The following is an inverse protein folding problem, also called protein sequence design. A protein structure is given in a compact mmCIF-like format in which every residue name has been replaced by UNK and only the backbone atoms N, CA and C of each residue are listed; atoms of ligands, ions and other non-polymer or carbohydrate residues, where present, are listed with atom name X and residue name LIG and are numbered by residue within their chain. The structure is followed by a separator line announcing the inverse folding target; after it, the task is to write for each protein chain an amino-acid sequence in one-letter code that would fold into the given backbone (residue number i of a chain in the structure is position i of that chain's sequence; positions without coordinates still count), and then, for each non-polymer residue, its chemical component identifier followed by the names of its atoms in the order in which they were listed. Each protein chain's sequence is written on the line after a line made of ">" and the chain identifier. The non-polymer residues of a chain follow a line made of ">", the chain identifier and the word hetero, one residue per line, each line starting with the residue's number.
data_IF_577945226002
#
_entry.id   IF_577945226002
#
_cell.length_a   1.000
_cell.length_b   1.000
_cell.length_c   1.000
_cell.angle_alpha   90.00
_cell.angle_beta   90.00
_cell.angle_gamma   90.00
#
_symmetry.space_group_name_H-M   'P 1'
#
loop_
_entity.id
_entity.type
_entity.pdbx_description
1 polymer ?
#
# COMPACT_ATOMS: atom_id res chain seq x y z
N UNK A 1 13.25 -29.94 -19.09
CA UNK A 1 11.85 -30.20 -18.30
C UNK A 1 11.48 -27.95 -17.65
N UNK A 2 12.57 -27.74 -17.25
CA UNK A 2 12.47 -25.96 -16.82
C UNK A 2 11.78 -26.71 -15.44
N UNK A 3 11.86 -27.35 -15.09
CA UNK A 3 11.20 -26.76 -13.48
C UNK A 3 12.05 -26.32 -12.86
N UNK A 4 11.31 -25.90 -11.57
CA UNK A 4 12.45 -25.11 -9.88
C UNK A 4 12.68 -26.24 -9.30
N UNK A 5 13.88 -26.58 -9.02
CA UNK A 5 14.05 -27.90 -7.75
C UNK A 5 14.65 -27.60 -7.07
N UNK A 6 13.99 -27.85 -5.63
CA UNK A 6 14.60 -27.87 -3.99
C UNK A 6 15.18 -29.21 -4.41
N UNK A 7 16.83 -29.23 -3.50
CA UNK A 7 17.09 -30.25 -3.31
C UNK A 7 17.85 -30.23 -2.12
N UNK A 8 17.47 -31.60 -0.80
CA UNK A 8 17.86 -31.38 0.84
C UNK A 8 18.74 -32.04 0.64
N UNK A 9 20.09 -31.95 1.49
CA UNK A 9 20.96 -32.70 1.52
C UNK A 9 21.87 -32.72 2.95
N UNK A 10 22.45 -33.75 3.63
CA UNK A 10 23.56 -33.16 5.35
C UNK A 10 24.59 -33.74 4.46
N UNK A 11 24.95 -34.22 3.85
CA UNK A 11 26.51 -35.17 3.66
C UNK A 11 27.16 -33.95 2.87
N UNK A 12 28.57 -34.23 3.00
CA UNK A 12 29.71 -33.91 2.20
C UNK A 12 29.09 -33.64 0.60
N UNK A 13 28.88 -35.11 0.02
CA UNK A 13 28.59 -36.23 -1.12
C UNK A 13 27.47 -35.03 -1.79
N UNK A 14 26.62 -34.10 -0.54
CA UNK A 14 25.28 -33.50 -1.75
C UNK A 14 25.79 -32.33 -2.01
N UNK A 15 26.67 -31.73 -1.12
CA UNK A 15 27.02 -30.37 -2.11
C UNK A 15 27.48 -29.85 -3.65
N UNK A 16 27.89 -30.92 -4.25
CA UNK A 16 27.23 -30.26 -5.45
C UNK A 16 26.23 -30.17 -6.08
N UNK A 17 25.16 -31.46 -5.55
CA UNK A 17 23.73 -31.20 -5.58
C UNK A 17 22.96 -29.84 -5.46
N UNK A 18 23.23 -29.93 -3.76
CA UNK A 18 22.83 -28.46 -3.34
C UNK A 18 22.93 -27.40 -3.90
N UNK A 19 24.43 -27.04 -4.64
CA UNK A 19 25.07 -26.02 -5.29
C UNK A 19 24.55 -25.75 -6.97
N UNK A 20 23.50 -26.95 -7.37
CA UNK A 20 23.39 -27.54 -8.78
C UNK A 20 21.62 -27.04 -8.73
N UNK A 21 21.08 -26.80 -7.78
CA UNK A 21 20.02 -27.08 -7.47
C UNK A 21 19.09 -25.38 -7.75
N UNK A 22 17.95 -25.09 -7.80
CA UNK A 22 17.20 -23.78 -7.99
C UNK A 22 17.50 -23.28 -6.45
N UNK A 23 17.60 -24.48 -5.59
CA UNK A 23 17.34 -23.96 -4.16
C UNK A 23 17.87 -25.45 -3.35
N UNK A 24 19.30 -25.09 -3.21
CA UNK A 24 19.72 -26.23 -2.13
C UNK A 24 19.40 -25.82 -0.59
N UNK A 25 19.00 -27.02 0.23
CA UNK A 25 18.23 -26.78 1.22
C UNK A 25 19.69 -27.75 2.11
N UNK A 26 20.21 -27.33 3.33
CA UNK A 26 21.28 -28.25 4.11
C UNK A 26 20.10 -28.12 5.71
N UNK A 27 20.69 -29.49 6.00
CA UNK A 27 20.49 -29.69 7.74
C UNK A 27 21.31 -28.77 8.42
N UNK A 28 20.25 -28.05 9.63
CA UNK A 28 21.42 -27.02 10.68
C UNK A 28 21.65 -28.03 11.62
N UNK A 29 21.15 -29.00 12.10
CA UNK A 29 21.47 -29.85 13.28
C UNK A 29 22.59 -31.07 12.98
N UNK A 30 21.67 -31.75 11.87
CA UNK A 30 23.17 -32.94 11.29
C UNK A 30 23.93 -32.42 9.98
N UNK A 31 23.57 -31.32 9.12
CA UNK A 31 24.58 -31.13 8.25
C UNK A 31 25.51 -30.83 8.77
N UNK A 32 27.07 -31.02 7.34
CA UNK A 32 28.19 -31.19 7.49
C UNK A 32 28.22 -29.69 7.18
N UNK A 33 29.20 -29.12 7.59
CA UNK A 33 29.81 -27.56 7.01
C UNK A 33 29.74 -27.38 5.70
N UNK A 34 30.22 -28.00 5.21
CA UNK A 34 30.41 -28.53 3.56
C UNK A 34 29.08 -28.21 2.95
N UNK A 35 28.26 -29.17 3.24
CA UNK A 35 26.46 -29.09 3.00
C UNK A 35 26.29 -27.90 3.45
N UNK A 36 26.33 -27.39 4.52
CA UNK A 36 25.60 -25.46 4.67
C UNK A 36 26.73 -24.58 4.11
N UNK A 37 27.79 -24.88 3.84
CA UNK A 37 28.10 -23.65 2.70
C UNK A 37 27.81 -23.50 1.23
N UNK A 38 27.36 -24.92 0.84
CA UNK A 38 26.58 -25.50 -0.47
C UNK A 38 25.41 -24.78 -0.91
N UNK A 39 24.87 -24.75 0.45
CA UNK A 39 23.53 -24.57 0.71
C UNK A 39 22.88 -23.25 0.37
N UNK A 40 21.70 -22.55 -0.03
CA UNK A 40 20.91 -21.67 -0.01
C UNK A 40 20.00 -21.47 1.11
N UNK A 41 19.71 -22.27 1.81
CA UNK A 41 19.39 -22.65 2.88
C UNK A 41 19.05 -23.61 3.89
N UNK A 42 19.27 -22.93 5.40
CA UNK A 42 19.86 -23.99 6.53
C UNK A 42 18.65 -24.11 6.99
N UNK A 43 18.07 -25.81 7.51
CA UNK A 43 16.54 -25.52 8.47
C UNK A 43 17.57 -25.81 9.70
N UNK A 44 17.04 -25.03 10.80
CA UNK A 44 17.76 -24.81 11.85
C UNK A 44 17.38 -25.95 13.03
N UNK A 45 16.58 -26.70 12.67
CA UNK A 45 15.73 -27.78 13.58
C UNK A 45 15.52 -28.94 13.01
N UNK A 46 16.02 -29.20 11.56
CA UNK A 46 16.22 -30.41 10.39
C UNK A 46 14.83 -30.83 10.49
N UNK A 47 13.86 -30.41 10.64
CA UNK A 47 12.36 -31.10 10.10
C UNK A 47 11.99 -30.19 9.00
N UNK A 48 11.67 -31.67 7.98
CA UNK A 48 10.94 -31.11 6.40
C UNK A 48 10.01 -30.57 6.50
N UNK A 49 8.96 -30.79 7.35
CA UNK A 49 7.82 -29.71 7.84
C UNK A 49 8.21 -28.12 7.78
N UNK A 50 8.97 -27.67 7.83
CA UNK A 50 9.70 -26.06 8.39
C UNK A 50 9.86 -26.10 6.79
N UNK A 51 10.43 -26.81 5.54
CA UNK A 51 10.38 -26.34 4.24
C UNK A 51 9.21 -26.02 3.53
N UNK A 52 7.83 -26.91 3.97
CA UNK A 52 6.62 -26.49 3.43
C UNK A 52 5.79 -25.41 4.14
N UNK A 53 6.44 -24.75 5.10
CA UNK A 53 6.42 -23.00 5.54
C UNK A 53 6.90 -22.20 5.12
N UNK A 54 8.20 -22.80 4.54
CA UNK A 54 9.49 -22.01 4.04
C UNK A 54 8.74 -21.39 2.37
N UNK A 55 8.36 -22.77 1.84
CA UNK A 55 7.85 -22.36 0.66
C UNK A 55 6.59 -21.27 0.66
N UNK A 56 5.75 -21.90 1.43
CA UNK A 56 4.74 -20.94 1.62
C UNK A 56 5.01 -18.90 1.96
N UNK A 57 5.76 -18.90 2.71
CA UNK A 57 6.98 -18.05 3.44
C UNK A 57 6.94 -16.77 2.02
N UNK A 58 8.09 -17.74 1.24
CA UNK A 58 8.61 -17.65 -0.09
C UNK A 58 7.65 -17.00 -0.94
N UNK A 59 6.23 -17.44 -1.04
CA UNK A 59 5.24 -17.24 -1.84
C UNK A 59 4.53 -16.29 -1.54
N UNK A 60 4.51 -15.77 -0.32
CA UNK A 60 3.66 -14.45 0.36
C UNK A 60 4.87 -13.42 0.04
N UNK A 61 6.20 -13.64 0.60
CA UNK A 61 7.09 -12.11 0.26
C UNK A 61 7.17 -12.20 -1.36
N UNK A 62 6.93 -12.67 -2.38
CA UNK A 62 6.70 -12.80 -3.96
C UNK A 62 5.59 -11.45 -3.94
N UNK A 63 4.31 -12.31 -3.53
CA UNK A 63 3.31 -11.27 -3.25
C UNK A 63 2.86 -10.10 -3.10
N UNK A 64 3.68 -10.08 -1.73
CA UNK A 64 4.06 -8.71 -1.23
C UNK A 64 4.75 -7.89 -1.65
N UNK A 65 5.57 -8.15 -2.75
CA UNK A 65 6.35 -7.45 -3.50
C UNK A 65 5.94 -6.71 -4.34
N UNK A 66 5.18 -7.84 -5.08
CA UNK A 66 3.82 -7.39 -6.13
C UNK A 66 3.28 -6.31 -5.68
N UNK A 67 2.86 -6.41 -4.08
CA UNK A 67 1.37 -5.56 -4.36
C UNK A 67 2.34 -3.91 -3.57
N UNK A 68 3.16 -4.07 -3.50
CA UNK A 68 4.28 -2.90 -2.96
C UNK A 68 4.69 -2.14 -4.32
N UNK A 69 4.93 -3.30 -5.77
CA UNK A 69 5.23 -2.50 -6.60
C UNK A 69 4.42 -1.71 -6.98
N UNK A 70 3.08 -2.71 -7.08
CA UNK A 70 1.54 -2.21 -7.51
C UNK A 70 0.87 -0.57 -6.89
N UNK A 71 1.33 -0.67 -5.77
CA UNK A 71 1.30 0.89 -4.82
C UNK A 71 1.55 1.53 -5.31
N UNK A 72 2.98 1.79 -5.41
CA UNK A 72 4.11 2.72 -5.66
C UNK A 72 3.78 2.61 -7.47
N UNK A 73 3.53 2.57 -8.28
CA UNK A 73 3.11 2.54 -9.99
C UNK A 73 1.90 3.27 -9.78
N UNK A 74 0.80 2.76 -8.69
CA UNK A 74 -0.63 3.67 -8.78
C UNK A 74 -0.38 4.74 -8.38
N UNK A 75 0.31 5.30 -7.46
CA UNK A 75 0.82 6.66 -6.82
C UNK A 75 1.52 7.62 -8.06
N UNK A 76 2.23 7.14 -8.37
CA UNK A 76 3.56 7.51 -9.53
C UNK A 76 2.16 8.96 -10.49
N UNK A 77 1.37 8.75 -11.04
CA UNK A 77 0.85 9.14 -11.96
C UNK A 77 0.08 10.36 -11.17
N UNK A 78 -0.09 10.79 -10.28
CA UNK A 78 -0.26 11.61 -9.30
C UNK A 78 0.28 12.56 -8.96
N UNK A 79 1.50 12.07 -9.13
CA UNK A 79 2.92 13.42 -8.86
C UNK A 79 3.15 13.86 -10.16
N UNK A 80 3.67 12.79 -11.41
CA UNK A 80 3.74 13.04 -12.77
C UNK A 80 2.81 14.25 -13.54
N UNK A 81 1.23 13.70 -13.19
CA UNK A 81 0.53 14.44 -14.30
C UNK A 81 0.65 16.18 -14.43
N UNK A 82 0.78 16.94 -12.95
CA UNK A 82 0.61 18.06 -12.74
C UNK A 82 1.87 18.94 -13.65
N UNK A 83 3.08 17.96 -13.60
CA UNK A 83 3.88 18.59 -14.41
C UNK A 83 4.30 18.55 -15.92
N UNK A 84 3.35 17.13 -16.51
CA UNK A 84 2.78 16.75 -17.73
C UNK A 84 2.11 17.76 -18.11
N UNK A 85 0.70 17.81 -17.48
CA UNK A 85 -0.56 18.61 -18.26
C UNK A 85 0.13 20.32 -17.84
N UNK A 86 1.22 20.92 -16.85
CA UNK A 86 1.71 22.29 -16.79
C UNK A 86 2.19 22.31 -18.00
N UNK A 87 2.89 21.64 -18.04
CA UNK A 87 3.88 21.28 -19.57
C UNK A 87 3.47 21.71 -21.21
N UNK A 88 2.33 20.37 -21.04
CA UNK A 88 1.42 20.38 -22.68
C UNK A 88 0.17 21.79 -22.44
N UNK A 89 -0.79 22.53 -21.51
CA UNK A 89 -1.28 23.35 -21.50
C UNK A 89 -0.50 24.61 -20.49
N UNK A 90 -0.49 25.40 -21.33
CA UNK A 90 0.27 26.83 -20.72
C UNK A 90 -0.65 27.65 -20.62
N UNK A 91 -0.54 28.18 -19.14
CA UNK A 91 -1.62 28.96 -18.53
C UNK A 91 -2.19 28.06 -17.29
N UNK A 92 -1.76 26.36 -17.55
CA UNK A 92 -2.51 25.72 -16.75
C UNK A 92 -1.99 26.08 -15.18
N UNK A 93 -1.83 26.61 -13.95
CA UNK A 93 -1.35 26.32 -12.77
C UNK A 93 -0.55 24.85 -12.24
N UNK A 94 0.70 24.95 -12.34
CA UNK A 94 1.53 23.61 -11.55
C UNK A 94 0.55 23.35 -10.47
N UNK A 95 -0.41 22.12 -10.32
CA UNK A 95 -1.40 21.74 -9.05
C UNK A 95 -0.54 20.81 -7.90
N UNK A 96 0.51 20.80 -8.13
CA UNK A 96 1.58 19.89 -7.26
C UNK A 96 2.82 20.79 -7.11
N UNK A 97 3.50 20.85 -5.83
CA UNK A 97 5.05 21.14 -6.16
C UNK A 97 5.80 20.25 -5.96
N UNK A 98 7.50 20.82 -6.24
CA UNK A 98 8.28 18.94 -5.71
C UNK A 98 8.22 19.02 -4.35
N UNK A 99 8.03 20.32 -3.54
CA UNK A 99 8.27 20.24 -1.89
C UNK A 99 6.92 19.22 -2.01
N UNK A 100 5.59 19.48 -2.82
CA UNK A 100 4.54 18.74 -2.31
C UNK A 100 5.10 16.84 -2.78
N UNK A 101 5.50 16.83 -3.87
CA UNK A 101 5.86 15.74 -4.06
C UNK A 101 6.97 14.90 -3.13
N UNK A 102 8.06 15.37 -2.50
CA UNK A 102 8.85 15.25 -1.56
C UNK A 102 7.91 15.24 -0.20
N UNK A 103 6.57 15.43 0.15
CA UNK A 103 5.99 15.31 1.02
C UNK A 103 5.55 14.05 0.84
N UNK A 104 4.63 13.54 0.10
CA UNK A 104 4.11 12.33 -0.30
C UNK A 104 5.36 11.10 -0.70
N UNK A 105 6.18 11.34 -1.49
CA UNK A 105 7.06 9.93 -1.41
C UNK A 105 8.00 9.60 -0.16
N UNK A 106 8.28 10.60 0.82
CA UNK A 106 9.22 10.41 1.99
C UNK A 106 8.45 10.67 3.64
N UNK A 107 7.32 11.08 2.91
CA UNK A 107 6.39 11.77 4.02
C UNK A 107 5.27 10.79 4.10
N UNK A 108 4.38 10.74 3.36
CA UNK A 108 3.25 9.57 3.17
C UNK A 108 3.15 8.40 3.09
N UNK A 109 3.92 8.36 1.86
CA UNK A 109 4.00 6.67 1.50
C UNK A 109 4.57 5.74 2.18
N UNK A 110 5.75 6.03 2.68
CA UNK A 110 7.05 5.00 2.93
C UNK A 110 6.39 4.22 4.19
N UNK A 111 5.58 4.67 5.01
CA UNK A 111 5.39 3.68 5.80
C UNK A 111 4.12 2.42 5.39
N UNK A 112 2.81 2.90 5.01
CA UNK A 112 2.34 2.22 4.49
C UNK A 112 3.24 0.91 3.08
N UNK A 113 3.48 1.45 2.30
CA UNK A 113 4.31 0.73 1.37
C UNK A 113 4.92 -0.52 2.15
N UNK A 114 5.75 -0.09 3.24
CA UNK A 114 6.40 -0.91 3.75
C UNK A 114 5.41 -1.88 4.28
N UNK A 115 4.38 -1.56 5.12
CA UNK A 115 3.53 -2.23 5.78
C UNK A 115 2.70 -3.61 5.23
N UNK A 116 2.88 -3.31 3.43
CA UNK A 116 2.34 -4.37 2.71
C UNK A 116 3.66 -4.88 2.40
N UNK A 117 4.97 -5.10 2.67
CA UNK A 117 5.68 -6.23 2.86
C UNK A 117 5.69 -7.19 4.08
N UNK A 118 4.46 -6.88 4.75
CA UNK A 118 4.45 -7.58 6.21
C UNK A 118 2.87 -8.18 6.12
N UNK A 119 2.56 -8.32 5.09
CA UNK A 119 1.49 -8.96 4.72
C UNK A 119 0.98 -10.59 5.06
N UNK A 120 0.11 -11.07 5.47
CA UNK A 120 0.40 -12.57 6.03
C UNK A 120 0.13 -12.95 4.81
N UNK A 121 0.37 -14.60 4.18
CA UNK A 121 -0.39 -15.76 3.40
C UNK A 121 -1.34 -15.05 2.96
N UNK A 122 -1.79 -15.24 1.51
CA UNK A 122 -3.07 -15.12 1.03
C UNK A 122 -4.30 -16.55 1.29
N UNK A 123 -5.23 -16.76 1.47
CA UNK A 123 -5.74 -18.19 1.51
C UNK A 123 -5.72 -18.54 -0.05
N UNK A 124 -5.44 -20.16 0.15
CA UNK A 124 -5.06 -21.14 -1.24
C UNK A 124 -3.65 -20.32 -1.77
N UNK A 125 -2.66 -20.33 -0.90
CA UNK A 125 -1.44 -19.74 -1.46
C UNK A 125 -0.75 -20.96 -2.25
N UNK A 126 -0.58 -22.21 -1.12
CA UNK A 126 -0.19 -23.37 -1.88
C UNK A 126 -0.95 -24.53 -2.71
N UNK A 127 -2.22 -24.48 -2.87
CA UNK A 127 -2.91 -24.73 -3.98
C UNK A 127 -2.63 -23.98 -5.09
N UNK A 128 -1.70 -22.52 -5.63
CA UNK A 128 -1.42 -22.52 -6.72
C UNK A 128 -0.28 -23.46 -7.50
N UNK A 129 -0.06 -23.40 -8.95
CA UNK A 129 0.82 -24.23 -9.39
C UNK A 129 1.96 -23.21 -9.08
N UNK A 130 3.22 -24.09 -9.26
CA UNK A 130 4.91 -23.51 -9.00
C UNK A 130 4.63 -22.14 -10.16
N UNK A 131 5.39 -21.19 -9.67
CA UNK A 131 5.64 -19.99 -10.32
C UNK A 131 6.85 -20.20 -11.70
N UNK A 132 6.31 -19.73 -13.10
CA UNK A 132 7.03 -19.68 -14.17
C UNK A 132 8.67 -19.64 -13.75
N UNK A 133 9.09 -19.82 -14.81
CA UNK A 133 10.94 -19.05 -14.79
C UNK A 133 10.74 -17.87 -15.21
N UNK A 134 9.98 -17.61 -16.70
CA UNK A 134 9.87 -16.65 -17.30
C UNK A 134 8.90 -15.57 -16.97
N UNK A 135 8.22 -15.74 -15.62
CA UNK A 135 7.25 -15.17 -15.17
C UNK A 135 8.12 -13.96 -14.27
N UNK A 136 7.62 -12.67 -14.96
CA UNK A 136 8.24 -11.15 -14.72
C UNK A 136 7.32 -10.83 -13.07
N UNK A 137 8.61 -10.39 -12.02
CA UNK A 137 7.47 -9.54 -11.13
C UNK A 137 6.38 -8.44 -11.34
N UNK A 138 7.15 -7.57 -12.51
CA UNK A 138 6.49 -6.64 -13.25
C UNK A 138 6.68 -7.00 -14.94
N UNK A 139 5.38 -6.97 -15.46
CA UNK A 139 5.11 -7.44 -16.23
C UNK A 139 4.73 -5.85 -17.15
N UNK A 140 5.27 -5.54 -18.92
CA UNK A 140 4.82 -4.39 -18.78
C UNK A 140 3.45 -3.95 -19.09
N UNK A 141 2.44 -5.24 -19.03
CA UNK A 141 1.08 -5.35 -18.83
C UNK A 141 0.74 -4.52 -18.06
N UNK A 142 1.34 -4.99 -16.96
CA UNK A 142 1.32 -4.86 -14.96
C UNK A 142 0.99 -3.26 -15.17
N UNK A 143 2.69 -2.57 -15.38
CA UNK A 143 2.94 -1.75 -15.89
C UNK A 143 1.99 -0.42 -16.15
N UNK A 144 1.70 -0.67 -17.09
CA UNK A 144 0.71 -0.19 -18.46
C UNK A 144 -0.67 0.20 -17.50
N UNK A 145 -1.27 -0.80 -16.92
CA UNK A 145 -2.41 -0.99 -15.75
C UNK A 145 -2.41 -0.09 -15.05
N UNK A 146 -1.22 -0.22 -13.76
CA UNK A 146 -0.95 0.09 -13.06
C UNK A 146 -1.22 2.19 -13.09
N UNK A 147 -0.59 1.84 -14.60
CA UNK A 147 -0.27 3.86 -14.41
C UNK A 147 -1.72 4.54 -15.75
N UNK A 148 -1.72 3.35 -16.63
CA UNK A 148 -2.81 3.98 -17.02
C UNK A 148 -4.17 4.26 -16.67
N UNK A 149 -4.49 2.77 -15.89
CA UNK A 149 -5.51 2.67 -15.89
C UNK A 149 -6.20 3.48 -14.19
N UNK A 150 -5.20 2.76 -13.08
CA UNK A 150 -5.76 2.76 -11.66
C UNK A 150 -5.03 4.22 -11.36
N UNK A 151 -3.61 4.92 -11.47
CA UNK A 151 -3.32 5.92 -11.73
C UNK A 151 -3.61 6.97 -12.09
N UNK A 152 -4.51 6.74 -13.70
CA UNK A 152 -5.26 7.88 -14.04
C UNK A 152 -6.53 8.11 -13.09
N UNK A 153 -7.34 7.59 -12.81
CA UNK A 153 -8.17 7.32 -11.55
C UNK A 153 -7.40 8.12 -10.59
N UNK A 154 -6.84 8.05 -10.16
CA UNK A 154 -6.62 8.71 -8.96
C UNK A 154 -6.23 9.90 -9.31
N UNK A 155 -5.43 10.77 -10.42
CA UNK A 155 -4.88 11.36 -10.42
C UNK A 155 -5.92 12.80 -11.03
N UNK A 156 -6.98 11.92 -11.84
CA UNK A 156 -7.75 12.50 -12.49
C UNK A 156 -8.91 12.92 -10.97
N UNK A 157 -8.90 12.38 -10.22
CA UNK A 157 -9.73 12.49 -9.13
C UNK A 157 -9.37 13.53 -8.18
N UNK A 158 -8.04 13.65 -7.86
CA UNK A 158 -7.30 14.79 -7.51
C UNK A 158 -7.36 16.09 -8.29
N UNK A 159 -7.34 16.06 -9.66
CA UNK A 159 -7.34 17.28 -10.37
C UNK A 159 -9.44 17.95 -9.79
N UNK A 160 -9.93 16.63 -9.97
CA UNK A 160 -11.59 17.43 -9.74
C UNK A 160 -11.58 18.12 -8.71
N UNK A 161 -10.99 17.99 -7.89
CA UNK A 161 -10.86 18.66 -6.01
C UNK A 161 -10.08 20.28 -6.28
N UNK A 162 -8.85 19.99 -7.20
CA UNK A 162 -8.32 21.01 -7.37
C UNK A 162 -8.90 22.06 -7.90
N UNK A 163 -9.95 21.53 -9.32
CA UNK A 163 -10.84 22.26 -9.45
C UNK A 163 -12.11 22.55 -9.11
N UNK A 164 -12.44 21.98 -7.91
CA UNK A 164 -13.88 22.45 -7.77
C UNK A 164 -12.93 23.42 -6.75
N UNK A 165 -12.08 23.80 -5.70
CA UNK A 165 -11.58 24.60 -5.31
C UNK A 165 -11.39 25.52 -6.13
N UNK A 166 -10.88 25.77 -7.22
CA UNK A 166 -10.91 27.15 -7.90
C UNK A 166 -12.34 27.34 -8.13
N UNK A 167 -13.20 26.93 -8.60
CA UNK A 167 -14.96 27.16 -8.73
C UNK A 167 -15.58 27.51 -7.30
N UNK A 168 -15.08 26.59 -6.33
CA UNK A 168 -15.42 27.58 -4.95
C UNK A 168 -14.33 29.14 -4.67
N UNK A 169 -13.39 29.13 -4.39
CA UNK A 169 -12.80 30.75 -4.57
C UNK A 169 -13.21 31.24 -5.78
N UNK A 170 -14.20 30.97 -7.25
CA UNK A 170 -14.31 31.64 -7.80
C UNK A 170 -13.59 32.63 -9.24
N UNK A 171 -11.97 31.28 -9.19
CA UNK A 171 -10.78 32.12 -9.59
C UNK A 171 -11.07 30.97 -11.08
N UNK A 172 -12.07 30.06 -11.19
CA UNK A 172 -12.19 29.09 -12.49
C UNK A 172 -13.93 29.35 -12.36
N UNK A 173 -14.16 29.30 -13.79
CA UNK A 173 -15.52 29.32 -14.31
C UNK A 173 -15.54 28.62 -15.70
N UNK A 174 -16.59 27.53 -15.65
CA UNK A 174 -16.82 26.73 -16.88
C UNK A 174 -16.92 27.76 -18.38
N UNK A 175 -15.90 27.48 -19.20
CA UNK A 175 -15.90 28.09 -20.18
C UNK A 175 -15.43 29.70 -19.93
N UNK A 176 -14.19 30.09 -19.09
CA UNK A 176 -12.99 31.06 -19.05
C UNK A 176 -11.99 30.20 -19.93
N UNK A 177 -11.34 31.15 -20.40
CA UNK A 177 -9.88 30.45 -20.89
C UNK A 177 -8.64 30.30 -19.94
N UNK A 178 -8.10 29.40 -19.17
CA UNK A 178 -7.46 28.84 -18.47
C UNK A 178 -6.24 29.41 -18.25
N UNK A 179 -6.34 30.64 -19.06
CA UNK A 179 -5.24 31.49 -18.92
C UNK A 179 -5.81 33.00 -17.74
N UNK A 180 -7.03 32.94 -17.32
CA UNK A 180 -7.59 33.73 -15.77
C UNK A 180 -6.54 33.15 -14.62
N UNK A 181 -6.21 31.72 -14.94
CA UNK A 181 -5.52 31.35 -13.14
C UNK A 181 -4.49 32.19 -13.37
N UNK A 182 -4.04 32.79 -11.94
CA UNK A 182 -2.80 33.19 -11.81
C UNK A 182 -1.40 32.24 -12.21
N UNK A 183 -0.95 32.98 -13.08
CA UNK A 183 0.50 32.24 -13.40
C UNK A 183 1.41 31.54 -12.04
N UNK A 184 1.85 30.48 -12.97
CA UNK A 184 2.55 28.82 -11.88
C UNK A 184 3.64 29.96 -11.51
N UNK A 185 3.96 29.85 -10.07
CA UNK A 185 4.83 30.00 -9.47
C UNK A 185 6.33 29.75 -9.79
N UNK A 186 6.52 29.76 -11.14
CA UNK A 186 7.99 28.89 -11.12
C UNK A 186 8.49 30.12 -10.60
N UNK A 187 9.54 29.99 -9.63
CA UNK A 187 10.07 31.15 -8.79
C UNK A 187 9.15 31.80 -8.13
N UNK A 188 8.53 32.10 -7.65
CA UNK A 188 7.65 32.96 -6.65
C UNK A 188 7.90 32.25 -5.28
N UNK A 189 8.48 33.25 -4.39
CA UNK A 189 8.36 32.82 -3.12
C UNK A 189 7.36 32.80 -2.21
N UNK A 190 6.97 31.76 -1.36
CA UNK A 190 5.86 31.92 -0.44
C UNK A 190 4.77 32.87 0.06
N UNK A 191 5.69 33.80 0.42
CA UNK A 191 4.67 35.40 0.66
C UNK A 191 4.40 36.05 -0.32
N UNK A 192 4.80 35.53 -1.89
CA UNK A 192 4.36 36.40 -3.18
C UNK A 192 3.04 35.39 -3.56
N UNK A 193 3.01 34.28 -3.35
CA UNK A 193 1.76 33.27 -3.70
C UNK A 193 0.63 33.78 -2.92
N UNK A 194 -0.50 33.53 -4.23
CA UNK A 194 -1.99 34.14 -3.67
C UNK A 194 -2.42 32.74 -3.03
N UNK A 195 -2.95 33.68 -1.29
CA UNK A 195 -3.66 32.67 -0.60
C UNK A 195 -4.95 31.45 -1.37
N UNK A 196 -5.15 31.81 -2.86
CA UNK A 196 -5.25 31.12 -3.53
C UNK A 196 -5.44 30.04 -4.28
N UNK A 197 -3.82 30.54 -4.42
CA UNK A 197 -3.11 29.47 -5.15
C UNK A 197 -2.73 28.35 -4.06
N UNK A 198 -2.38 28.58 -3.11
CA UNK A 198 -1.80 28.31 -1.96
C UNK A 198 -3.37 26.80 -1.05
N UNK A 199 -4.38 27.45 -1.49
CA UNK A 199 -5.59 26.84 -1.57
C UNK A 199 -5.60 25.81 -2.25
N UNK A 200 -5.57 26.12 -3.77
CA UNK A 200 -5.42 24.83 -4.44
C UNK A 200 -4.55 23.76 -4.62
N UNK A 201 -3.20 24.16 -4.39
CA UNK A 201 -2.22 22.70 -4.01
C UNK A 201 -2.66 22.32 -2.56
N UNK A 202 -2.91 22.63 -1.53
CA UNK A 202 -3.83 22.02 -0.41
C UNK A 202 -4.82 21.08 -1.10
N UNK A 203 -5.70 20.85 -2.12
CA UNK A 203 -7.16 20.86 -2.65
C UNK A 203 -6.00 19.88 -3.77
N UNK A 204 -5.04 19.68 -4.07
CA UNK A 204 -4.70 18.56 -4.93
C UNK A 204 -4.09 17.50 -4.13
N UNK A 205 -3.11 18.55 -2.95
CA UNK A 205 -2.27 17.34 -2.16
C UNK A 205 -3.50 16.56 -1.26
N UNK A 206 -4.55 17.09 -0.64
CA UNK A 206 -5.10 16.09 0.37
C UNK A 206 -5.90 15.02 -0.25
N UNK A 207 -6.57 15.12 -1.04
CA UNK A 207 -6.97 13.87 -1.71
C UNK A 207 -6.15 12.92 -3.17
N UNK A 208 -4.61 13.43 -3.00
CA UNK A 208 -3.75 12.12 -3.04
C UNK A 208 -3.30 11.52 -2.16
N UNK A 209 -3.25 12.40 -0.37
CA UNK A 209 -3.20 11.22 0.59
C UNK A 209 -4.01 10.53 0.68
N UNK A 210 -5.35 10.85 0.95
CA UNK A 210 -7.01 10.06 0.95
C UNK A 210 -6.83 9.03 -0.17
N UNK A 211 -6.57 8.81 -0.77
CA UNK A 211 -5.90 8.07 -2.24
C UNK A 211 -4.98 6.97 -2.21
N UNK A 212 -4.12 7.60 -1.95
CA UNK A 212 -3.27 6.47 -1.01
C UNK A 212 -3.34 5.40 -0.03
N UNK A 213 -3.94 6.42 1.06
CA UNK A 213 -4.85 5.33 1.87
C UNK A 213 -5.78 4.08 1.60
N UNK A 214 -6.52 4.72 0.50
CA UNK A 214 -7.35 3.80 -0.35
C UNK A 214 -6.65 2.65 -1.28
N UNK A 215 -5.65 3.49 -1.92
CA UNK A 215 -4.89 2.40 -2.72
C UNK A 215 -4.23 0.96 -1.84
N UNK A 216 -3.21 1.75 -0.28
CA UNK A 216 -2.88 1.00 0.42
C UNK A 216 -3.92 -0.56 0.63
N UNK A 217 -4.97 -0.04 1.41
CA UNK A 217 -6.33 -0.98 1.62
C UNK A 217 -6.63 -1.81 0.66
N UNK A 218 -6.79 -1.39 -0.36
CA UNK A 218 -7.32 -2.74 -1.87
C UNK A 218 -6.05 -3.44 -2.26
N UNK A 219 -4.50 -2.95 -1.89
CA UNK A 219 -3.23 -3.73 -2.23
C UNK A 219 -2.96 -4.80 -1.38
N UNK A 220 -3.78 -4.51 0.31
CA UNK A 220 -3.78 -5.86 1.20
C UNK A 220 -4.12 -7.52 0.24
N UNK A 221 -5.08 -7.45 -0.50
CA UNK A 221 -5.44 -8.74 -0.85
C UNK A 221 -5.73 -8.26 -2.51
N UNK A 222 -5.51 -9.26 -3.50
CA UNK A 222 -5.45 -9.50 -4.76
C UNK A 222 -7.04 -10.00 -4.81
N UNK A 223 -7.18 -11.13 -4.02
CA UNK A 223 -8.94 -11.70 -4.15
C UNK A 223 -9.84 -11.35 -3.61
N UNK A 224 -9.01 -11.51 -2.06
CA UNK A 224 -10.29 -11.17 -1.29
C UNK A 224 -10.84 -9.62 -0.87
N UNK A 225 -12.14 -9.50 -1.09
CA UNK A 225 -12.58 -7.93 -0.41
C UNK A 225 -12.08 -7.52 0.87
N UNK A 226 -11.94 -6.40 0.91
CA UNK A 226 -11.78 -5.61 2.48
C UNK A 226 -12.95 -6.06 3.45
N UNK A 227 -14.48 -5.87 2.41
CA UNK A 227 -15.98 -6.02 3.14
C UNK A 227 -16.22 -7.42 2.92
N UNK A 228 -15.10 -8.54 3.15
CA UNK A 228 -15.58 -9.89 3.07
C UNK A 228 -14.89 -10.46 4.27
N UNK A 229 -15.73 -11.88 5.07
CA UNK A 229 -15.24 -12.08 6.33
C UNK A 229 -13.89 -12.66 5.99
N UNK A 230 -13.97 -13.78 4.76
CA UNK A 230 -13.02 -14.10 4.19
C UNK A 230 -11.33 -13.50 3.56
N UNK A 231 -11.13 -12.05 4.20
CA UNK A 231 -10.44 -11.34 4.10
C UNK A 231 -9.48 -12.05 4.15
N UNK A 232 -9.04 -12.32 5.44
CA UNK A 232 -7.50 -12.94 6.21
C UNK A 232 -7.92 -14.23 5.88
N UNK A 233 -6.28 -15.11 5.83
CA UNK A 233 -6.59 -16.40 6.37
C UNK A 233 -7.24 -16.67 7.68
N UNK A 234 -8.29 -17.82 7.82
CA UNK A 234 -8.76 -18.48 9.12
C UNK A 234 -8.00 -18.29 10.30
N UNK A 235 -6.87 -19.28 9.73
CA UNK A 235 -5.74 -19.21 10.98
C UNK A 235 -4.76 -18.10 11.56
N UNK A 236 -4.26 -17.23 10.54
CA UNK A 236 -3.76 -15.75 11.10
C UNK A 236 -5.15 -15.03 11.65
N UNK A 237 -6.24 -14.81 11.05
CA UNK A 237 -7.04 -14.31 11.82
C UNK A 237 -7.14 -14.53 13.36
N UNK A 238 -7.12 -15.86 13.61
CA UNK A 238 -7.44 -16.68 14.97
C UNK A 238 -6.21 -16.02 15.59
N UNK A 239 -4.81 -16.21 14.90
CA UNK A 239 -3.39 -15.68 16.11
C UNK A 239 -3.63 -14.23 16.12
N UNK A 240 -4.34 -13.62 15.15
CA UNK A 240 -4.28 -12.14 15.49
C UNK A 240 -5.19 -11.77 17.02
N UNK A 241 -6.00 -12.54 16.95
CA UNK A 241 -7.40 -12.31 17.83
C UNK A 241 -6.93 -12.38 19.29
N UNK A 242 -5.99 -13.76 19.09
CA UNK A 242 -5.86 -14.45 20.25
C UNK A 242 -4.49 -13.54 20.88
N UNK A 243 -3.26 -12.66 20.09
CA UNK A 243 -2.88 -12.09 20.48
C UNK A 243 -3.55 -10.49 21.02
N UNK A 244 -4.29 -10.04 20.14
CA UNK A 244 -5.41 -8.92 21.13
C UNK A 244 -5.79 -9.24 22.14
N UNK A 245 -6.59 -10.90 22.69
CA UNK A 245 -7.10 -11.09 23.53
C UNK A 245 -5.81 -10.63 24.72
N UNK A 246 -4.84 -11.20 24.09
CA UNK A 246 -3.45 -11.25 25.22
C UNK A 246 -2.82 -9.67 25.86
N UNK A 247 -3.52 -9.17 25.06
CA UNK A 247 -2.89 -7.60 25.04
C UNK A 247 -3.36 -6.79 26.39
N UNK A 248 -2.22 -6.19 27.17
CA UNK A 248 -2.48 -5.35 28.20
C UNK A 248 -1.66 -3.86 27.69
N UNK A 249 -2.38 -2.98 28.08
CA UNK A 249 -1.54 -1.84 28.03
C UNK A 249 -0.87 -1.21 28.65
N UNK A 250 -0.67 -2.03 29.69
CA UNK A 250 0.31 -1.42 30.95
C UNK A 250 1.43 -2.57 30.88
N UNK A 251 1.95 -3.57 30.23
CA UNK A 251 2.17 -4.53 30.12
C UNK A 251 2.43 -5.55 30.69
N UNK A 252 3.29 -6.76 30.94
CA UNK A 252 2.77 -8.10 31.75
C UNK A 252 3.12 -7.67 33.23
N UNK A 253 4.13 -6.55 33.55
CA UNK A 253 4.26 -6.60 34.66
C UNK A 253 3.26 -6.05 35.77
N UNK A 254 2.25 -5.44 35.05
CA UNK A 254 1.30 -4.44 35.92
C UNK A 254 -0.23 -5.33 35.53
N UNK A 255 -0.53 -6.43 34.83
CA UNK A 255 -1.08 -7.29 34.61
C UNK A 255 -2.34 -7.62 35.69
N UNK A 256 -2.17 -7.20 36.79
CA UNK A 256 -2.61 -7.52 37.81
C UNK A 256 -3.93 -6.75 38.44
N UNK A 257 -4.09 -5.65 37.95
CA UNK A 257 -4.97 -4.89 37.73
C UNK A 257 -6.30 -5.12 37.35
N UNK A 258 -7.23 -5.56 38.02
CA UNK A 258 -8.47 -6.29 37.56
C UNK A 258 -9.20 -5.98 36.28
N UNK A 259 -9.61 -4.86 36.34
CA UNK A 259 -10.28 -3.70 35.64
C UNK A 259 -9.84 -3.85 34.20
N UNK A 260 -8.18 -4.03 33.72
CA UNK A 260 -7.62 -4.39 32.30
C UNK A 260 -7.52 -5.57 31.51
N UNK A 261 -7.85 -6.60 32.65
CA UNK A 261 -7.72 -7.96 32.30
C UNK A 261 -8.71 -8.80 31.25
N UNK A 262 -9.82 -7.81 31.70
CA UNK A 262 -11.28 -7.93 29.91
C UNK A 262 -10.78 -7.31 28.86
N UNK A 263 -10.37 -6.66 28.82
CA UNK A 263 -10.07 -5.57 27.94
C UNK A 263 -10.04 -5.92 26.52
N UNK A 264 -8.63 -6.53 26.67
CA UNK A 264 -8.34 -7.40 25.40
C UNK A 264 -9.04 -8.17 24.89
N UNK A 265 -9.45 -8.87 25.45
CA UNK A 265 -10.66 -10.19 25.60
C UNK A 265 -12.25 -9.28 24.63
N UNK A 266 -12.48 -8.66 25.44
CA UNK A 266 -13.60 -7.87 24.80
C UNK A 266 -12.80 -7.34 23.13
N UNK A 267 -12.23 -6.51 23.59
CA UNK A 267 -11.89 -5.88 22.07
C UNK A 267 -11.74 -7.38 20.95
N UNK A 268 -10.89 -8.31 21.18
CA UNK A 268 -11.18 -9.39 20.45
C UNK A 268 -12.12 -9.77 19.68
N UNK A 269 -13.09 -10.08 20.87
CA UNK A 269 -14.78 -10.38 20.54
C UNK A 269 -15.57 -9.14 19.52
N UNK A 270 -15.00 -7.93 20.46
CA UNK A 270 -15.57 -6.98 19.30
C UNK A 270 -15.20 -7.19 17.75
N UNK A 271 -13.89 -7.34 17.35
CA UNK A 271 -13.13 -7.17 16.18
C UNK A 271 -13.69 -8.50 15.37
N UNK A 272 -13.76 -9.99 15.86
CA UNK A 272 -14.17 -10.73 15.65
C UNK A 272 -15.54 -10.92 15.15
N UNK A 273 -16.82 -9.80 15.90
CA UNK A 273 -18.15 -9.69 15.57
C UNK A 273 -18.34 -8.38 14.25
N UNK A 274 -17.38 -7.65 14.35
CA UNK A 274 -17.35 -6.91 13.17
C UNK A 274 -16.36 -6.78 12.55
N UNK A 275 -16.10 -8.07 11.86
CA UNK A 275 -15.03 -8.49 11.02
C UNK A 275 -14.63 -7.44 9.53
N UNK A 276 -15.78 -6.78 9.24
CA UNK A 276 -15.06 -5.26 8.45
C UNK A 276 -14.08 -4.56 9.10
N UNK A 277 -14.27 -4.27 9.94
CA UNK A 277 -13.76 -2.89 11.62
C UNK A 277 -12.18 -4.13 11.23
N UNK A 278 -12.34 -4.80 11.78
CA UNK A 278 -11.03 -6.06 11.65
C UNK A 278 -9.77 -5.89 10.69
N UNK A 279 -10.16 -6.25 9.42
CA UNK A 279 -9.74 -6.38 8.02
C UNK A 279 -9.20 -4.86 7.89
N UNK A 280 -9.89 -4.21 8.34
CA UNK A 280 -8.81 -2.59 8.33
C UNK A 280 -7.96 -2.50 9.04
N UNK A 281 -7.87 -2.81 10.39
CA UNK A 281 -7.30 -2.85 11.31
C UNK A 281 -6.18 -4.24 11.71
N UNK A 282 -6.05 -4.72 11.04
CA UNK A 282 -5.65 -6.31 11.14
C UNK A 282 -3.99 -6.14 10.65
N UNK A 283 -3.50 -4.73 10.40
CA UNK A 283 -1.61 -4.94 10.15
C UNK A 283 -1.83 -3.72 10.55
N UNK A 284 -0.98 -3.84 11.87
CA UNK A 284 -0.68 -2.53 12.60
C UNK A 284 0.39 -1.29 11.85
N UNK A 285 1.53 -2.43 11.25
CA UNK A 285 2.15 -1.15 10.21
C UNK A 285 1.27 -0.53 9.23
N UNK A 286 0.74 -0.78 8.62
CA UNK A 286 -0.49 -0.16 7.61
C UNK A 286 -1.08 0.93 8.13
N UNK A 287 -1.79 0.12 9.31
CA UNK A 287 -2.38 1.63 10.57
C UNK A 287 -1.73 2.26 11.15
N UNK A 288 -0.49 1.95 11.19
CA UNK A 288 0.21 3.23 11.80
C UNK A 288 1.02 4.16 11.09
N UNK A 289 0.86 3.81 9.40
CA UNK A 289 1.42 4.67 8.18
C UNK A 289 0.16 5.59 8.19
N UNK A 290 -1.27 5.24 7.79
CA UNK A 290 -2.18 5.35 7.74
C UNK A 290 -2.76 6.61 8.69
N UNK A 291 -2.18 6.45 10.11
CA UNK A 291 -2.32 7.59 11.47
C UNK A 291 -1.01 8.48 11.16
N UNK A 292 0.25 7.94 10.44
CA UNK A 292 1.08 9.02 10.21
C UNK A 292 0.97 9.94 9.06
N UNK A 293 0.05 9.99 8.27
CA UNK A 293 0.04 10.30 6.96
C UNK A 293 -1.00 11.00 7.21
N UNK A 294 -2.26 11.18 7.84
CA UNK A 294 -3.35 12.04 8.17
C UNK A 294 -2.33 12.99 9.31
N UNK A 295 -1.61 12.70 10.46
CA UNK A 295 -1.32 13.40 11.11
C UNK A 295 -0.01 14.57 10.62
N UNK A 296 0.65 13.58 9.88
CA UNK A 296 1.58 14.46 9.20
C UNK A 296 1.01 15.44 7.47
N UNK A 297 -0.41 15.01 7.19
CA UNK A 297 -0.94 16.31 6.66
C UNK A 297 -1.66 17.04 7.50
N UNK A 298 -2.06 17.28 8.33
CA UNK A 298 -2.49 17.97 9.18
C UNK A 298 -1.45 19.33 9.83
N UNK A 299 0.09 18.58 10.32
CA UNK A 299 1.07 19.44 10.55
C UNK A 299 1.22 20.32 8.73
N UNK A 300 1.56 20.00 8.06
CA UNK A 300 1.66 20.52 6.63
C UNK A 300 0.69 21.78 6.55
N UNK A 301 -1.22 21.57 6.63
CA UNK A 301 -1.72 22.70 7.04
C UNK A 301 -1.73 23.41 7.51
N UNK A 302 -1.54 23.25 9.14
CA UNK A 302 -2.13 23.75 10.02
C UNK A 302 -0.52 24.19 10.96
N UNK A 303 0.35 23.71 10.57
CA UNK A 303 1.75 24.48 11.00
C UNK A 303 2.53 25.45 10.77
N UNK A 304 3.52 26.02 11.02
CA UNK A 304 4.64 26.73 10.41
C UNK A 304 5.46 25.99 9.04
N UNK A 305 5.19 24.82 8.89
CA UNK A 305 5.57 23.64 7.82
C UNK A 305 4.68 24.18 6.49
N UNK A 306 3.85 24.70 6.62
CA UNK A 306 2.78 25.45 5.41
C UNK A 306 3.55 25.86 4.37
N UNK A 307 4.28 26.79 5.24
CA UNK A 307 4.84 27.96 4.51
C UNK A 307 6.34 27.13 3.82
N UNK A 308 6.44 26.18 4.09
CA UNK A 308 7.54 25.15 3.34
C UNK A 308 6.94 24.46 2.17
N UNK A 309 6.29 23.94 1.97
CA UNK A 309 5.18 23.08 1.73
C UNK A 309 4.20 23.85 0.55
N UNK A 310 4.38 25.19 0.37
CA UNK A 310 3.35 26.01 -0.08
C UNK A 310 1.64 25.46 0.13
N UNK A 311 1.51 25.11 1.38
CA UNK A 311 0.07 24.89 1.31
C UNK A 311 -0.97 25.88 2.39
N UNK A 312 -1.96 25.63 2.15
CA UNK A 312 -3.10 26.68 3.36
C UNK A 312 -4.15 26.01 3.33
N UNK A 313 -5.07 26.54 4.90
CA UNK A 313 -6.21 26.02 5.06
C UNK A 313 -7.27 25.95 3.94
N UNK A 314 -8.21 24.89 3.92
CA UNK A 314 -8.97 25.02 2.75
C UNK A 314 -10.45 24.69 3.62
N UNK A 315 -11.69 25.15 3.12
CA UNK A 315 -12.87 25.15 3.68
C UNK A 315 -13.76 23.49 3.65
N UNK A 316 -13.92 23.34 4.73
CA UNK A 316 -14.27 21.90 5.28
C UNK A 316 -14.68 21.02 3.86
N UNK A 317 -15.75 21.18 3.30
CA UNK A 317 -16.34 20.89 2.04
C UNK A 317 -15.76 20.18 1.43
N UNK A 318 -13.99 20.76 1.10
CA UNK A 318 -13.39 20.14 -0.16
C UNK A 318 -12.68 19.21 0.47
N UNK A 319 -12.22 19.07 1.85
CA UNK A 319 -12.13 17.86 2.47
C UNK A 319 -13.09 16.55 2.33
N UNK A 320 -13.99 17.00 2.62
CA UNK A 320 -14.97 15.82 1.72
C UNK A 320 -14.84 15.70 0.59
N UNK A 321 -14.90 16.60 -0.12
CA UNK A 321 -14.71 16.08 -1.36
C UNK A 321 -13.67 15.27 -2.10
N UNK A 322 -12.89 15.54 -1.31
CA UNK A 322 -11.53 15.09 -1.32
C UNK A 322 -11.47 13.46 -1.51
N UNK A 323 -12.44 12.93 -0.88
CA UNK A 323 -12.85 11.15 -0.39
C UNK A 323 -13.05 10.46 -1.73
N UNK A 324 -13.91 11.17 -2.84
CA UNK A 324 -14.11 11.32 -3.86
C UNK A 324 -13.17 10.09 -4.69
N UNK A 325 -11.85 10.18 -4.48
CA UNK A 325 -10.56 9.39 -5.17
C UNK A 325 -10.79 8.04 -4.28
N UNK A 326 -10.88 8.43 -3.21
CA UNK A 326 -11.21 6.63 -2.22
C UNK A 326 -12.19 5.95 -2.47
N UNK A 327 -13.67 6.24 -2.68
CA UNK A 327 -14.41 5.99 -2.69
C UNK A 327 -14.25 5.32 -4.24
N UNK A 328 -13.85 5.88 -5.27
CA UNK A 328 -13.87 5.52 -6.88
C UNK A 328 -12.97 4.38 -6.95
N UNK A 329 -11.87 4.39 -6.10
CA UNK A 329 -10.82 3.40 -6.18
C UNK A 329 -11.17 1.90 -5.81
N UNK A 330 -12.00 2.29 -4.17
CA UNK A 330 -12.64 1.07 -3.44
C UNK A 330 -13.25 0.80 -4.32
N UNK A 331 -14.45 1.18 -5.21
CA UNK A 331 -15.25 0.59 -5.85
C UNK A 331 -14.40 -0.08 -7.18
N UNK A 332 -13.91 0.56 -7.88
CA UNK A 332 -13.35 0.04 -9.13
C UNK A 332 -12.53 -1.65 -8.38
N UNK A 333 -12.13 -1.08 -7.39
CA UNK A 333 -10.78 -2.86 -7.28
C UNK A 333 -11.53 -3.23 -6.32
N UNK A 334 -12.96 -3.45 -5.46
CA UNK A 334 -13.73 -4.57 -5.05
C UNK A 334 -14.60 -5.29 -6.17
N UNK A 335 -14.70 -3.81 -7.27
CA UNK A 335 -15.34 -4.90 -8.28
C UNK A 335 -14.50 -5.62 -8.87
N UNK A 336 -13.39 -5.23 -8.91
CA UNK A 336 -12.25 -6.20 -10.11
C UNK A 336 -12.21 -7.49 -8.99
N UNK A 337 -11.91 -7.62 -7.98
CA UNK A 337 -11.96 -8.31 -7.14
C UNK A 337 -13.42 -9.56 -6.93
N UNK A 338 -14.50 -8.84 -7.38
CA UNK A 338 -15.49 -9.46 -7.09
C UNK A 338 -15.67 -10.61 -8.98
N UNK A 339 -15.69 -9.76 -9.65
CA UNK A 339 -15.24 -10.93 -10.81
C UNK A 339 -14.36 -11.91 -10.88
N UNK A 340 -13.35 -11.50 -10.39
CA UNK A 340 -11.91 -12.78 -10.53
C UNK A 340 -12.43 -13.69 -9.11
N UNK A 341 -13.03 -13.16 -8.38
CA UNK A 341 -13.74 -14.54 -7.50
C UNK A 341 -15.08 -15.34 -8.22
N UNK A 342 -15.56 -14.75 -9.74
CA UNK A 342 -16.62 -15.16 -10.10
C UNK A 342 -15.81 -16.42 -11.65
N UNK A 343 -14.56 -16.42 -11.63
CA UNK A 343 -13.64 -17.14 -12.73
C UNK A 343 -13.24 -16.15 -13.78
N UNK A 344 -14.14 -14.81 -13.87
CA UNK A 344 -13.80 -14.24 -14.94
C UNK A 344 -12.41 -13.17 -15.16
N UNK A 345 -11.77 -14.12 -16.27
CA UNK A 345 -10.20 -13.78 -16.28
C UNK A 345 -10.41 -12.39 -16.92
N UNK A 346 -10.79 -10.91 -16.10
CA UNK A 346 -10.69 -9.74 -16.32
C UNK A 346 -9.04 -9.51 -16.70
N UNK A 347 -8.44 -10.39 -17.68
CA UNK A 347 -7.07 -10.05 -18.72
C UNK A 347 -6.83 -8.41 -18.59
N UNK A 348 -7.69 -8.16 -19.26
CA UNK A 348 -7.88 -6.42 -19.64
C UNK A 348 -7.53 -5.49 -18.30
N UNK A 349 -8.33 -5.84 -17.07
CA UNK A 349 -8.22 -5.05 -16.07
C UNK A 349 -7.15 -5.37 -14.69
N UNK A 350 -6.46 -6.40 -15.10
CA UNK A 350 -5.17 -6.95 -14.33
C UNK A 350 -5.77 -7.94 -13.44
#
# INVERSE_FOLDING_TARGET
>A
MGEIVAVTGDGVNDAPALKKADIGIAMGLRGSDVAKEAAHMILTDDNFSSIVAAIEEGRAIFDNIKRFAAYVLNSNPQEMYPYIFWVLFPGLPLAMTVMGVLAVDVGTDLIPAMGLGTEPPEEGIMERPPRRRDEKILSLNFILRSYFVQGSILAFSCYATYYYMGWVLGTWKPGLSLSAMPPSPAGLKFHEASPAYLQSLTAYFFPTVTAQIANVLCKRSWKASLFAKEFLNPHHRRETLEAIAKWHPLGHAQAQIAFFKPLGARLARFLDRHYVLFNFVSNPLIDLGILFELLLSYLFFYSPLSGIYYFAPVPWHVYLFAFDATFLLLAFEETKKYYRRKGHSLEFLG
#
